data_IF_863707793579
#
_entry.id   IF_863707793579
#
_cell.length_a   1.000
_cell.length_b   1.000
_cell.length_c   1.000
_cell.angle_alpha   90.00
_cell.angle_beta   90.00
_cell.angle_gamma   90.00
#
_symmetry.space_group_name_H-M   'P 1'
#
loop_
_entity.id
_entity.type
_entity.pdbx_description
1 polymer ?
#
# COMPACT_ATOMS: atom_id res chain seq x y z
N UNK A 1 -13.90 1.46 26.57
CA UNK A 1 -13.03 0.90 25.46
C UNK A 1 -11.99 2.19 25.70
N UNK A 2 -11.19 2.30 25.12
CA UNK A 2 -10.07 3.01 24.77
C UNK A 2 -10.10 3.40 23.31
N UNK A 3 -10.07 4.65 22.69
CA UNK A 3 -9.96 4.63 21.60
C UNK A 3 -8.59 5.15 21.13
N UNK A 4 -7.53 4.95 21.64
CA UNK A 4 -6.33 5.47 21.58
C UNK A 4 -5.57 4.43 20.55
N UNK A 5 -5.97 3.19 20.66
CA UNK A 5 -4.91 2.39 19.98
C UNK A 5 -5.36 2.35 18.12
N UNK A 6 -6.61 2.73 18.08
CA UNK A 6 -7.50 2.61 17.28
C UNK A 6 -7.47 4.26 16.37
N UNK A 7 -6.78 4.66 17.08
CA UNK A 7 -6.70 6.56 16.89
C UNK A 7 -5.12 6.47 16.34
N UNK A 8 -3.93 5.49 16.76
CA UNK A 8 -2.59 5.37 16.38
C UNK A 8 -2.50 4.71 15.06
N UNK A 9 -3.59 4.16 14.35
CA UNK A 9 -3.91 3.44 13.49
C UNK A 9 -4.01 3.74 12.66
N UNK A 10 -5.39 4.59 13.07
CA UNK A 10 -5.79 5.84 11.26
C UNK A 10 -4.59 7.30 11.39
N UNK A 11 -3.94 7.57 12.68
CA UNK A 11 -2.55 8.40 11.84
C UNK A 11 -2.14 8.02 10.85
N UNK A 12 -1.97 6.64 10.35
CA UNK A 12 -0.96 6.30 9.49
C UNK A 12 -1.71 6.31 8.33
N UNK A 13 -2.62 7.20 8.08
CA UNK A 13 -3.45 7.38 6.89
C UNK A 13 -2.93 9.01 6.21
N UNK A 14 -2.95 9.79 7.86
CA UNK A 14 -2.63 11.15 7.38
C UNK A 14 -1.16 11.67 5.93
N UNK A 15 -0.34 10.79 5.78
CA UNK A 15 1.19 10.95 5.13
C UNK A 15 0.02 10.59 3.41
N UNK A 16 -0.43 9.38 3.47
CA UNK A 16 -1.24 9.70 2.41
C UNK A 16 -2.33 10.37 1.78
N UNK A 17 -3.06 11.28 3.16
CA UNK A 17 -3.68 11.70 2.49
C UNK A 17 -2.55 13.33 1.94
N UNK A 18 -1.97 13.79 2.25
CA UNK A 18 -1.25 14.73 2.26
C UNK A 18 -0.42 14.71 0.89
N UNK A 19 0.26 13.40 0.66
CA UNK A 19 0.65 13.06 -0.48
C UNK A 19 -0.53 13.07 -1.64
N UNK A 20 -1.61 12.62 -1.56
CA UNK A 20 -2.65 12.58 -2.69
C UNK A 20 -3.30 13.91 -2.88
N UNK A 21 -3.20 14.77 -1.88
CA UNK A 21 -3.66 16.45 -1.69
C UNK A 21 -2.81 17.03 -2.36
N UNK A 22 -1.55 17.12 -2.14
CA UNK A 22 -0.43 18.03 -2.79
C UNK A 22 0.38 17.68 -3.78
N UNK A 23 0.04 16.26 -4.53
CA UNK A 23 0.58 15.68 -5.69
C UNK A 23 -0.63 15.73 -6.81
N UNK A 24 -1.99 16.18 -6.45
CA UNK A 24 -2.99 16.11 -7.29
C UNK A 24 -3.00 16.37 -8.64
N UNK A 25 -2.77 17.42 -9.49
CA UNK A 25 -2.89 17.69 -10.55
C UNK A 25 -1.64 16.96 -11.42
N UNK A 26 -0.86 16.88 -10.89
CA UNK A 26 0.67 16.02 -11.15
C UNK A 26 0.63 14.57 -11.60
N UNK A 27 -0.22 14.06 -10.49
CA UNK A 27 -0.18 12.38 -10.90
C UNK A 27 -1.44 12.31 -12.26
N UNK A 28 -3.00 13.58 -11.67
CA UNK A 28 -4.05 13.08 -13.22
C UNK A 28 -3.19 12.96 -14.35
N UNK A 29 -2.47 13.91 -14.62
CA UNK A 29 -1.71 13.82 -16.09
C UNK A 29 -0.40 12.83 -16.10
N UNK A 30 -0.01 12.47 -15.49
CA UNK A 30 1.16 11.36 -15.17
C UNK A 30 0.24 10.21 -15.84
N UNK A 31 -0.58 9.87 -14.90
CA UNK A 31 -1.85 8.64 -14.81
C UNK A 31 -2.15 8.78 -16.54
N UNK A 32 -3.06 9.51 -16.88
CA UNK A 32 -3.55 9.82 -18.07
C UNK A 32 -2.80 9.06 -19.26
N UNK A 33 -1.29 9.64 -19.26
CA UNK A 33 -0.59 9.30 -19.95
C UNK A 33 0.16 7.99 -20.23
N UNK A 34 -0.49 7.01 -19.10
CA UNK A 34 0.25 5.62 -18.79
C UNK A 34 -0.67 4.66 -19.34
N UNK A 35 0.02 3.50 -20.07
CA UNK A 35 -0.62 2.90 -21.00
C UNK A 35 -1.69 2.06 -19.57
N UNK A 36 -1.09 1.42 -18.21
CA UNK A 36 -1.87 1.02 -17.52
C UNK A 36 -2.51 2.38 -16.21
N UNK A 37 -2.66 3.28 -16.61
CA UNK A 37 -2.61 4.44 -15.47
C UNK A 37 -3.96 3.54 -14.58
N UNK A 38 -4.81 3.45 -14.93
CA UNK A 38 -6.01 2.80 -13.91
C UNK A 38 -4.93 1.84 -12.94
N UNK A 39 -4.33 0.82 -12.97
CA UNK A 39 -3.30 -0.14 -12.21
C UNK A 39 -2.72 0.78 -11.14
N UNK A 40 -1.74 1.45 -12.29
CA UNK A 40 -0.85 2.52 -11.56
C UNK A 40 -1.47 3.47 -10.12
N UNK A 41 -2.39 4.13 -10.54
CA UNK A 41 -3.17 4.60 -9.77
C UNK A 41 -3.68 3.62 -8.59
N UNK A 42 -4.32 2.66 -8.78
CA UNK A 42 -4.67 2.01 -7.44
C UNK A 42 -3.30 1.18 -6.92
N UNK A 43 -2.17 1.11 -7.60
CA UNK A 43 -1.19 -0.01 -6.69
C UNK A 43 -0.34 1.56 -5.96
N UNK A 44 -0.31 2.82 -6.38
CA UNK A 44 0.45 3.92 -6.08
C UNK A 44 -0.79 4.41 -4.90
N UNK A 45 -1.94 4.59 -4.60
CA UNK A 45 -2.71 4.59 -3.03
C UNK A 45 -2.38 3.66 -2.57
N UNK A 46 -2.68 2.35 -2.95
CA UNK A 46 -2.63 0.73 -1.98
C UNK A 46 -1.22 1.12 -1.15
N UNK A 47 0.10 1.84 -1.64
CA UNK A 47 1.38 1.66 -1.59
C UNK A 47 1.30 2.96 -0.71
N UNK A 48 0.57 3.64 -0.85
CA UNK A 48 1.08 5.06 -0.02
C UNK A 48 -0.13 4.97 1.18
N UNK A 49 -1.18 4.29 1.68
CA UNK A 49 -1.62 3.73 2.79
C UNK A 49 -0.97 3.00 3.48
N UNK A 50 -0.35 1.47 2.81
CA UNK A 50 0.11 0.64 3.30
C UNK A 50 1.60 0.84 4.20
N UNK A 51 2.22 2.21 3.55
CA UNK A 51 3.51 2.76 3.67
C UNK A 51 2.93 3.60 5.80
N UNK A 52 2.64 3.76 5.57
CA UNK A 52 1.86 4.47 6.73
C UNK A 52 0.71 3.84 7.72
N UNK A 53 0.18 2.63 7.30
CA UNK A 53 -0.93 1.83 8.06
C UNK A 53 -0.04 0.93 8.97
N UNK A 54 1.25 0.19 8.21
CA UNK A 54 2.05 -0.83 8.74
C UNK A 54 2.46 -0.24 10.29
N UNK A 55 3.34 0.99 10.11
CA UNK A 55 4.18 1.36 11.48
C UNK A 55 2.95 2.19 12.33
N UNK A 56 1.74 2.63 11.90
CA UNK A 56 0.71 3.13 13.06
C UNK A 56 0.17 1.89 13.69
N UNK A 57 0.27 0.71 12.67
CA UNK A 57 -0.42 -0.66 13.04
C UNK A 57 0.96 -1.33 14.33
N UNK A 58 2.04 -1.06 13.85
CA UNK A 58 3.29 -1.85 14.75
C UNK A 58 3.17 -0.85 16.50
N UNK A 59 2.93 0.70 15.78
CA UNK A 59 2.98 1.70 16.92
C UNK A 59 1.95 1.46 17.81
N UNK A 60 0.95 1.07 17.79
CA UNK A 60 -0.22 0.93 18.36
C UNK A 60 -0.19 -0.58 19.20
N UNK A 61 0.52 -1.28 18.24
CA UNK A 61 0.61 -3.01 19.12
C UNK A 61 1.52 -2.95 20.27
N UNK A 62 3.16 -1.83 20.09
CA UNK A 62 3.76 -1.29 21.18
C UNK A 62 3.39 -1.06 22.45
N UNK A 63 2.57 0.16 22.21
CA UNK A 63 2.09 0.80 22.92
C UNK A 63 0.50 0.77 23.96
N UNK A 64 -0.21 -0.15 23.18
CA UNK A 64 -1.19 -0.61 23.99
C UNK A 64 -1.46 -2.61 23.49
N UNK A 65 -0.41 -3.38 23.89
CA UNK A 65 -0.43 -4.68 23.36
C UNK A 65 -1.87 -5.32 24.13
N UNK A 66 -2.22 -4.99 25.31
CA UNK A 66 -3.85 -5.44 25.93
C UNK A 66 -4.42 -5.78 24.78
N UNK A 67 -4.70 -4.26 23.76
CA UNK A 67 -5.69 -3.93 22.60
C UNK A 67 -5.38 -5.27 22.15
N UNK A 68 -4.32 -5.38 21.42
CA UNK A 68 -4.27 -6.42 20.63
C UNK A 68 -3.80 -7.64 21.05
N UNK A 69 -3.73 -8.40 22.36
CA UNK A 69 -4.21 -10.09 22.95
C UNK A 69 -5.66 -9.94 22.70
N UNK A 70 -6.37 -9.20 22.72
CA UNK A 70 -7.42 -9.46 22.97
C UNK A 70 -8.06 -9.78 21.70
N UNK A 71 -7.95 -10.97 21.54
CA UNK A 71 -8.65 -12.06 19.76
C UNK A 71 -10.17 -11.13 19.69
N UNK A 72 -11.21 -11.05 19.85
CA UNK A 72 -12.42 -10.47 18.89
C UNK A 72 -11.98 -9.22 18.69
N UNK A 73 -10.86 -8.03 19.36
CA UNK A 73 -11.03 -6.87 18.50
C UNK A 73 -10.15 -6.38 17.12
N UNK A 74 -8.95 -7.55 17.48
CA UNK A 74 -8.50 -7.82 15.74
C UNK A 74 -9.04 -8.02 14.52
N UNK A 75 -10.10 -9.03 14.43
CA UNK A 75 -10.63 -8.93 13.12
C UNK A 75 -11.23 -7.30 12.68
N UNK A 76 -12.36 -7.46 13.88
CA UNK A 76 -12.78 -6.19 13.57
C UNK A 76 -12.30 -4.74 13.24
N UNK A 77 -10.96 -4.46 13.32
CA UNK A 77 -10.10 -3.32 13.52
C UNK A 77 -9.52 -3.55 11.72
N UNK A 78 -8.98 -4.41 11.47
CA UNK A 78 -8.70 -5.14 10.35
C UNK A 78 -9.29 -4.60 9.07
N UNK A 79 -11.06 -5.24 9.50
CA UNK A 79 -12.32 -5.32 8.36
C UNK A 79 -12.24 -3.69 8.31
N UNK A 80 -12.11 -3.15 9.40
CA UNK A 80 -12.77 -1.41 9.50
C UNK A 80 -11.83 -0.68 8.77
N UNK A 81 -10.03 -1.20 8.76
CA UNK A 81 -8.98 -0.35 8.42
C UNK A 81 -9.16 -1.03 7.02
N UNK A 82 -9.59 -2.12 6.23
CA UNK A 82 -9.75 -2.51 5.36
C UNK A 82 -11.34 -1.62 4.55
N UNK A 83 -12.12 -1.70 4.90
CA UNK A 83 -13.19 -0.86 4.20
C UNK A 83 -13.06 0.57 4.41
N UNK A 84 -12.43 1.54 5.71
CA UNK A 84 -11.74 2.44 4.84
C UNK A 84 -11.21 3.06 3.89
N UNK A 85 -9.86 2.23 3.86
CA UNK A 85 -8.86 1.94 2.54
C UNK A 85 -9.62 1.94 1.38
N UNK A 86 -10.26 1.29 1.52
CA UNK A 86 -11.06 0.78 -0.28
C UNK A 86 -11.86 1.86 -0.62
N UNK A 87 -12.70 2.72 0.73
CA UNK A 87 -13.30 3.34 0.58
C UNK A 87 -12.92 4.51 0.28
N UNK A 88 -11.71 4.82 1.03
CA UNK A 88 -10.72 6.26 0.58
C UNK A 88 -10.10 6.06 -1.09
N UNK A 89 -9.79 4.78 -1.76
CA UNK A 89 -9.53 4.98 -2.87
C UNK A 89 -10.85 4.93 -3.72
N UNK A 90 -11.82 4.48 -3.90
CA UNK A 90 -12.84 4.50 -4.49
C UNK A 90 -13.03 6.23 -4.40
N UNK A 91 -13.22 6.99 -3.33
CA UNK A 91 -13.54 8.14 -3.71
C UNK A 91 -12.63 8.95 -4.53
N UNK A 92 -11.21 8.62 -3.50
CA UNK A 92 -10.33 9.26 -5.06
C UNK A 92 -10.47 8.73 -6.36
N UNK A 93 -10.82 7.34 -6.69
CA UNK A 93 -10.89 6.97 -8.00
C UNK A 93 -12.21 8.02 -8.52
N UNK A 94 -13.09 8.14 -8.15
CA UNK A 94 -14.35 8.93 -8.37
C UNK A 94 -13.75 10.43 -8.92
N UNK A 95 -12.86 11.14 -8.01
CA UNK A 95 -12.68 12.31 -7.52
C UNK A 95 -11.52 12.38 -8.84
N UNK A 96 -10.54 11.37 -9.24
CA UNK A 96 -9.58 11.83 -10.32
C UNK A 96 -10.16 11.27 -11.99
N UNK A 97 -11.47 11.34 -12.36
CA UNK A 97 -12.35 10.41 -12.95
C UNK A 97 -11.89 9.66 -13.93
N UNK A 98 -11.70 8.36 -12.49
CA UNK A 98 -11.03 6.93 -12.46
C UNK A 98 -11.55 6.22 -13.92
N UNK A 99 -12.73 6.64 -14.30
CA UNK A 99 -13.56 6.00 -15.39
C UNK A 99 -12.63 5.95 -16.52
N UNK A 100 -11.87 7.18 -16.96
CA UNK A 100 -10.95 7.65 -17.98
C UNK A 100 -9.84 7.18 -17.67
N UNK A 101 -9.10 6.48 -17.02
CA UNK A 101 -8.27 5.75 -16.68
C UNK A 101 -8.22 4.31 -16.91
N UNK A 102 -7.85 3.86 -17.87
CA UNK A 102 -7.94 2.45 -18.42
C UNK A 102 -7.39 1.22 -17.47
N UNK A 103 -8.95 1.01 -17.42
CA UNK A 103 -8.58 -0.52 -16.08
C UNK A 103 -9.61 -1.78 -16.61
N UNK A 104 -8.94 -2.72 -17.06
CA UNK A 104 -9.94 -3.97 -17.60
C UNK A 104 -8.53 -4.93 -16.69
N UNK A 105 -9.40 -6.00 -16.51
CA UNK A 105 -9.13 -7.10 -15.58
C UNK A 105 -8.51 -7.79 -16.06
N UNK A 106 -8.03 -8.05 -17.45
CA UNK A 106 -6.85 -8.84 -18.72
C UNK A 106 -5.65 -8.00 -18.25
N UNK A 107 -5.39 -6.69 -18.42
CA UNK A 107 -4.60 -5.45 -17.97
C UNK A 107 -3.19 -5.46 -16.95
N UNK A 108 -3.75 -6.82 -15.93
CA UNK A 108 -3.13 -6.56 -14.35
C UNK A 108 -1.80 -7.65 -15.02
N UNK A 109 -2.00 -8.46 -15.62
CA UNK A 109 0.02 -9.36 -15.47
C UNK A 109 0.49 -8.60 -16.52
N UNK A 110 0.04 -7.98 -17.64
CA UNK A 110 0.79 -7.21 -18.10
C UNK A 110 1.17 -5.94 -17.40
N UNK A 111 0.50 -5.39 -16.66
CA UNK A 111 1.23 -4.06 -15.47
C UNK A 111 2.18 -4.35 -14.49
N UNK A 112 2.06 -5.85 -14.29
CA UNK A 112 2.73 -6.05 -13.16
C UNK A 112 3.98 -6.94 -14.01
N UNK A 113 4.05 -6.98 -15.43
CA UNK A 113 5.53 -7.19 -15.65
C UNK A 113 6.03 -5.92 -15.97
N UNK A 114 5.18 -4.99 -17.02
CA UNK A 114 6.06 -3.54 -16.98
C UNK A 114 6.36 -2.95 -16.18
N UNK A 115 5.46 -3.22 -14.05
CA UNK A 115 6.55 -2.24 -13.01
C UNK A 115 7.76 -3.14 -12.91
N UNK A 116 7.63 -4.37 -13.33
CA UNK A 116 9.00 -5.53 -12.61
C UNK A 116 9.74 -5.23 -13.58
N UNK A 117 10.09 -4.34 -14.76
CA UNK A 117 11.03 -4.16 -16.04
C UNK A 117 10.90 -4.56 -17.31
N UNK A 118 9.68 -5.77 -16.94
CA UNK A 118 9.67 -6.76 -18.26
C UNK A 118 8.81 -6.77 -19.04
N UNK A 119 8.64 -7.31 -20.61
CA UNK A 119 7.81 -6.56 -21.67
C UNK A 119 6.33 -6.85 -21.10
N UNK A 120 5.48 -5.87 -21.44
CA UNK A 120 4.30 -6.48 -21.02
C UNK A 120 3.35 -7.39 -21.70
N UNK A 121 4.01 -7.59 -22.86
CA UNK A 121 3.37 -8.62 -23.64
C UNK A 121 5.10 -8.98 -25.00
N UNK A 122 4.96 -10.07 -24.16
CA UNK A 122 5.83 -11.30 -24.51
C UNK A 122 6.10 -11.81 -25.63
N UNK A 123 4.49 -12.26 -26.52
CA UNK A 123 4.22 -12.38 -27.76
C UNK A 123 3.98 -11.33 -28.31
N UNK A 124 3.93 -10.30 -28.47
CA UNK A 124 3.96 -9.69 -30.00
C UNK A 124 5.70 -9.19 -30.11
N UNK A 125 5.53 -9.23 -31.98
CA UNK A 125 6.59 -9.38 -32.74
C UNK A 125 7.49 -8.08 -32.56
N UNK A 126 7.54 -7.08 -31.45
CA UNK A 126 8.16 -6.36 -31.29
C UNK A 126 9.06 -6.57 -29.94
N UNK A 127 9.45 -7.53 -29.79
CA UNK A 127 10.67 -7.76 -28.69
C UNK A 127 11.63 -6.85 -28.88
N UNK A 128 11.51 -5.65 -28.90
CA UNK A 128 13.27 -5.09 -28.74
C UNK A 128 12.88 -3.79 -27.52
N UNK A 129 12.82 -4.38 -26.54
CA UNK A 129 13.44 -3.73 -25.52
C UNK A 129 13.29 -4.79 -24.28
N UNK A 130 14.21 -5.94 -24.24
CA UNK A 130 14.37 -6.50 -22.81
C UNK A 130 15.25 -6.13 -21.85
N UNK A 131 14.47 -5.70 -20.94
CA UNK A 131 15.16 -5.83 -19.52
C UNK A 131 14.71 -3.70 -19.43
N UNK A 132 13.78 -3.14 -18.94
CA UNK A 132 13.63 -2.37 -18.47
C UNK A 132 14.03 -1.98 -17.26
N UNK A 133 14.65 -0.90 -16.68
CA UNK A 133 14.83 -0.80 -15.21
C UNK A 133 13.14 -0.75 -14.23
N UNK A 134 12.96 -1.41 -13.39
CA UNK A 134 11.65 -1.56 -12.52
C UNK A 134 11.38 -0.16 -12.34
N UNK A 135 10.38 -0.24 -12.31
CA UNK A 135 9.52 1.02 -11.58
C UNK A 135 9.22 1.63 -10.46
N UNK A 136 9.70 3.00 -10.02
CA UNK A 136 9.83 3.49 -8.39
C UNK A 136 8.67 2.68 -7.90
N UNK A 137 7.57 2.71 -8.27
CA UNK A 137 6.32 1.81 -7.84
C UNK A 137 7.07 0.97 -6.84
N UNK A 138 7.50 -0.57 -7.56
CA UNK A 138 7.82 -1.77 -7.74
C UNK A 138 8.93 -1.63 -7.08
N UNK A 139 10.00 -0.63 -7.00
CA UNK A 139 10.80 -0.44 -5.79
C UNK A 139 10.02 -0.46 -4.31
N UNK A 140 9.53 1.04 -4.33
CA UNK A 140 8.78 1.38 -3.48
C UNK A 140 7.87 0.15 -2.58
N UNK A 141 7.46 -0.36 -3.03
CA UNK A 141 6.52 -2.21 -2.65
C UNK A 141 7.53 -2.42 -2.07
N UNK A 142 8.25 -3.37 -3.04
CA UNK A 142 9.31 -4.06 -2.28
C UNK A 142 10.18 -3.55 -1.35
N UNK A 143 10.23 -2.17 -0.82
CA UNK A 143 11.16 -1.68 0.15
C UNK A 143 10.16 -1.58 1.40
N UNK A 144 8.58 -1.41 1.43
CA UNK A 144 7.58 -1.34 1.96
C UNK A 144 7.73 -2.74 2.78
N UNK A 145 7.33 -3.87 1.90
CA UNK A 145 7.61 -4.96 2.00
C UNK A 145 9.01 -5.18 2.65
N UNK A 146 9.87 -5.28 2.53
CA UNK A 146 11.09 -5.34 3.35
C UNK A 146 11.03 -4.79 4.51
N UNK A 147 10.49 -3.60 4.77
CA UNK A 147 10.95 -2.55 5.93
C UNK A 147 9.57 -3.41 7.13
N UNK A 148 8.94 -3.95 6.42
CA UNK A 148 7.58 -4.59 6.87
C UNK A 148 8.08 -5.99 8.04
N UNK A 149 8.45 -6.85 7.09
CA UNK A 149 9.15 -7.31 7.35
C UNK A 149 9.88 -7.64 8.57
N UNK A 150 10.95 -6.61 8.42
CA UNK A 150 12.40 -6.40 8.92
C UNK A 150 11.43 -6.31 10.10
N UNK A 151 10.99 -5.32 10.33
CA UNK A 151 10.62 -5.10 11.58
C UNK A 151 9.95 -5.60 12.28
N UNK A 152 8.97 -6.74 11.97
CA UNK A 152 8.23 -8.06 12.61
C UNK A 152 9.10 -9.05 13.07
N UNK A 153 10.48 -8.70 12.13
CA UNK A 153 11.17 -9.71 12.73
C UNK A 153 12.15 -9.28 14.12
N UNK A 154 12.53 -7.75 14.05
CA UNK A 154 13.09 -6.77 15.28
C UNK A 154 11.67 -7.10 16.56
N UNK A 155 10.63 -7.25 16.22
CA UNK A 155 9.51 -7.50 17.04
C UNK A 155 9.47 -8.71 17.85
N UNK A 156 9.54 -9.88 16.67
CA UNK A 156 9.58 -10.90 17.45
C UNK A 156 10.57 -11.03 18.32
N UNK A 157 11.76 -11.03 17.65
CA UNK A 157 13.35 -10.86 18.93
C UNK A 157 13.20 -10.05 19.90
N UNK A 158 12.43 -9.03 20.06
CA UNK A 158 12.07 -8.30 21.27
C UNK A 158 11.09 -8.75 21.81
N UNK A 159 10.33 -9.44 21.94
CA UNK A 159 9.22 -9.95 22.11
C UNK A 159 10.19 -11.10 23.31
N UNK A 160 10.74 -12.50 22.19
CA UNK A 160 11.42 -13.47 22.73
C UNK A 160 12.65 -13.20 23.73
N UNK A 161 13.06 -11.62 23.72
CA UNK A 161 13.90 -11.48 24.60
C UNK A 161 13.32 -11.04 25.85
N UNK A 162 12.39 -10.25 25.88
CA UNK A 162 11.62 -9.83 27.22
C UNK A 162 10.96 -11.24 27.99
N UNK A 163 10.72 -12.39 26.92
CA UNK A 163 10.03 -13.69 27.88
C UNK A 163 11.25 -14.23 28.21
N UNK A 164 12.46 -14.08 27.98
CA UNK A 164 13.71 -14.95 28.18
C UNK A 164 14.35 -14.33 29.86
N UNK A 165 13.94 -12.85 29.81
CA UNK A 165 14.78 -12.03 30.88
C UNK A 165 13.95 -11.99 31.75
N UNK A 166 12.00 -12.60 31.97
CA UNK A 166 11.18 -12.32 32.94
C UNK A 166 10.94 -13.59 33.63
#
# INVERSE_FOLDING_TARGET
MSFLPITFVFLGIIPSFFYIHHYQKHREEELKNLQFGGWYFIFELTLSFTVGLIPGGLLSAIFFPDFWLAAEKIPRLITAVFFTVSGLIIADWFRFNGYSLPLKTGTFLPFLREISGKNPYPNSENNRLENRKPTRLFIGCGLSLFIAVFTLVILLWLWITQTNFA
#
